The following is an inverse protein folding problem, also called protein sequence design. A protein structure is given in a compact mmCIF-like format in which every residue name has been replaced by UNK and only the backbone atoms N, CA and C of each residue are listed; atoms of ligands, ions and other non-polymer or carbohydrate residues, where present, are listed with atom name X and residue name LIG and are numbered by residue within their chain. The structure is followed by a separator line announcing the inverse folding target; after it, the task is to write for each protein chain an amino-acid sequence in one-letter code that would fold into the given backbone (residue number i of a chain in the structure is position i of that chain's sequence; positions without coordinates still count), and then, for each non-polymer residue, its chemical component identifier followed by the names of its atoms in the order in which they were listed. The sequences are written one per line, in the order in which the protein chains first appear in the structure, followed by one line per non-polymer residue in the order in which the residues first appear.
data_IF_558746658992
#
_entry.id   IF_558746658992
#
_cell.length_a   1.000
_cell.length_b   1.000
_cell.length_c   1.000
_cell.angle_alpha   90.00
_cell.angle_beta   90.00
_cell.angle_gamma   90.00
#
_symmetry.space_group_name_H-M   'P 1'
#
loop_
_entity.id
_entity.type
_entity.pdbx_description
1 polymer ?
#
# COMPACT_ATOMS: atom_id res chain seq x y z
N UNK A 1 -9.77 75.05 3.31
CA UNK A 1 -10.63 73.64 2.98
C UNK A 1 -10.17 72.86 2.28
N UNK A 2 -9.14 71.62 2.33
CA UNK A 2 -9.66 70.54 3.78
C UNK A 2 -10.17 70.12 3.08
N UNK A 3 -10.58 68.05 2.04
CA UNK A 3 -11.34 67.62 2.90
C UNK A 3 -10.56 66.57 1.98
N UNK A 4 -9.36 65.85 3.42
CA UNK A 4 -9.76 64.47 4.03
C UNK A 4 -10.14 63.70 2.78
N UNK A 5 -8.69 62.86 2.06
CA UNK A 5 -8.50 61.05 1.65
C UNK A 5 -9.35 60.55 3.17
N UNK A 6 -10.25 59.80 2.63
CA UNK A 6 -10.83 58.75 3.54
C UNK A 6 -9.84 57.36 3.41
N UNK A 7 -9.10 57.35 4.61
CA UNK A 7 -8.53 55.95 4.62
C UNK A 7 -9.50 55.17 5.94
N UNK A 8 -10.04 54.51 4.98
CA UNK A 8 -10.86 53.31 5.67
C UNK A 8 -11.04 52.60 4.82
N UNK A 9 -10.10 50.87 4.65
CA UNK A 9 -10.61 49.96 4.85
C UNK A 9 -8.91 48.97 4.73
N UNK A 10 -8.53 49.03 5.74
CA UNK A 10 -7.11 48.21 5.74
C UNK A 10 -7.36 47.37 7.18
N UNK A 11 -8.68 46.73 7.26
CA UNK A 11 -8.82 45.67 8.21
C UNK A 11 -9.82 44.66 7.45
N UNK A 12 -9.16 43.21 6.99
CA UNK A 12 -8.84 42.30 7.57
C UNK A 12 -8.51 41.42 7.26
N UNK A 13 -7.04 40.80 7.23
CA UNK A 13 -6.58 39.99 6.54
C UNK A 13 -7.10 38.36 7.08
N UNK A 14 -7.08 37.23 6.35
CA UNK A 14 -7.74 36.26 6.52
C UNK A 14 -6.66 35.31 7.75
N UNK A 15 -7.22 35.60 9.06
CA UNK A 15 -6.55 34.99 10.09
C UNK A 15 -5.58 33.69 9.34
N UNK A 16 -4.44 33.72 9.22
CA UNK A 16 -3.72 32.66 9.39
C UNK A 16 -3.95 31.33 10.28
N UNK A 17 -4.81 30.71 10.14
CA UNK A 17 -4.63 28.96 11.38
C UNK A 17 -3.30 28.74 11.18
N UNK A 18 -2.59 29.43 11.54
CA UNK A 18 -0.94 28.46 12.28
C UNK A 18 -1.37 27.16 12.88
N UNK A 19 -2.03 26.10 11.62
CA UNK A 19 -1.99 25.13 11.79
C UNK A 19 -0.88 24.51 12.26
N UNK A 20 -0.15 24.21 13.45
CA UNK A 20 1.26 23.49 14.22
C UNK A 20 0.60 22.25 13.92
N UNK A 21 1.29 21.49 13.33
CA UNK A 21 1.34 19.83 12.79
C UNK A 21 1.03 19.37 14.04
N UNK A 22 -0.25 18.94 14.66
CA UNK A 22 -0.81 18.32 15.43
C UNK A 22 0.34 16.85 15.35
N UNK A 23 1.02 16.62 16.69
CA UNK A 23 1.87 15.54 16.21
C UNK A 23 1.51 14.51 15.63
N UNK A 24 1.84 13.59 14.69
CA UNK A 24 1.03 12.67 13.90
C UNK A 24 1.33 11.53 15.01
N UNK A 25 -0.20 11.00 15.59
CA UNK A 25 -0.19 9.56 16.53
C UNK A 25 0.23 8.30 15.41
N UNK A 26 0.95 8.03 15.51
CA UNK A 26 1.29 6.62 14.55
C UNK A 26 0.59 5.29 14.72
N UNK A 27 0.21 5.44 16.18
CA UNK A 27 -1.07 4.13 16.76
C UNK A 27 -2.15 4.28 15.58
N UNK A 28 -2.60 5.69 15.85
CA UNK A 28 -3.93 5.89 14.95
C UNK A 28 -3.63 5.54 13.32
N UNK A 29 -2.11 5.70 12.53
CA UNK A 29 -2.16 5.56 11.56
C UNK A 29 -2.06 3.96 11.01
N UNK A 30 -1.63 3.26 12.00
CA UNK A 30 -1.17 1.90 11.95
C UNK A 30 -2.60 0.97 12.42
N UNK A 31 -3.31 1.63 13.04
CA UNK A 31 -5.08 1.30 13.16
C UNK A 31 -6.19 1.12 11.97
N UNK A 32 -5.56 2.52 11.45
CA UNK A 32 -6.31 2.80 10.05
C UNK A 32 -5.80 2.06 8.77
N UNK A 33 -4.97 1.93 8.52
CA UNK A 33 -3.76 0.89 6.86
C UNK A 33 -3.62 0.10 7.72
N UNK A 34 -3.74 -0.90 6.51
CA UNK A 34 -3.37 -2.72 6.79
C UNK A 34 -1.74 -2.60 6.76
N UNK A 35 -1.24 -3.39 7.78
CA UNK A 35 0.25 -3.38 7.67
C UNK A 35 0.69 -3.39 6.15
N UNK A 36 0.99 -4.50 5.85
CA UNK A 36 0.94 -4.40 4.33
C UNK A 36 1.46 -3.34 3.39
N UNK A 37 0.33 -2.44 3.25
CA UNK A 37 0.68 -1.02 3.02
C UNK A 37 1.73 -0.41 3.64
N UNK A 38 2.00 -0.31 4.99
CA UNK A 38 3.17 0.05 5.73
C UNK A 38 4.10 -0.34 5.30
N UNK A 39 4.68 -1.59 5.31
CA UNK A 39 5.60 -2.01 5.24
C UNK A 39 6.50 -2.02 3.93
N UNK A 40 7.49 -1.37 4.10
CA UNK A 40 8.82 -0.60 2.62
C UNK A 40 9.28 -1.59 3.26
N UNK A 41 9.70 -2.61 3.48
CA UNK A 41 10.69 -3.38 3.60
C UNK A 41 10.93 -4.93 3.44
N UNK A 42 11.34 -5.76 2.94
CA UNK A 42 11.22 -7.44 2.99
C UNK A 42 12.22 -7.89 3.74
N UNK A 43 11.71 -8.96 4.09
CA UNK A 43 12.63 -10.06 5.34
C UNK A 43 12.97 -11.53 4.58
N UNK A 44 14.14 -11.70 4.21
CA UNK A 44 14.59 -12.68 3.27
C UNK A 44 15.28 -13.77 4.97
N UNK A 45 15.02 -15.13 4.60
CA UNK A 45 15.85 -15.82 4.75
C UNK A 45 16.63 -16.85 4.40
N UNK A 46 17.86 -16.42 4.70
CA UNK A 46 19.45 -16.92 4.15
C UNK A 46 19.32 -18.14 4.50
N UNK A 47 19.42 -19.69 3.59
CA UNK A 47 19.90 -20.75 4.19
C UNK A 47 21.33 -21.05 4.63
N UNK A 48 20.88 -21.71 5.76
CA UNK A 48 22.43 -21.96 6.72
C UNK A 48 23.48 -22.64 5.58
N UNK A 49 24.85 -22.46 5.65
CA UNK A 49 25.39 -22.82 4.39
C UNK A 49 25.45 -24.23 5.20
N UNK A 50 25.46 -24.47 6.44
CA UNK A 50 25.32 -25.83 7.02
C UNK A 50 24.96 -27.00 6.24
N UNK A 51 23.81 -26.33 5.65
CA UNK A 51 22.99 -27.58 5.31
C UNK A 51 23.09 -27.67 3.61
N UNK A 52 23.40 -28.98 3.41
CA UNK A 52 24.02 -29.47 1.60
C UNK A 52 22.77 -29.39 0.87
N UNK A 53 23.17 -28.56 -0.35
CA UNK A 53 21.67 -28.22 -1.13
C UNK A 53 21.42 -29.88 -1.94
N UNK A 54 19.75 -30.05 -1.99
CA UNK A 54 19.60 -31.14 -2.36
C UNK A 54 19.35 -31.15 -3.70
N UNK A 55 19.51 -32.26 -4.10
CA UNK A 55 18.83 -32.95 -5.98
C UNK A 55 17.43 -32.52 -6.17
N UNK A 56 16.86 -31.77 -7.42
CA UNK A 56 15.49 -31.75 -7.81
C UNK A 56 14.82 -32.91 -7.58
N UNK A 57 15.39 -34.03 -8.09
CA UNK A 57 14.69 -35.35 -7.83
C UNK A 57 14.85 -35.83 -6.29
N UNK A 58 15.59 -35.14 -4.84
CA UNK A 58 15.77 -35.63 -4.02
C UNK A 58 14.56 -34.48 -3.13
N UNK A 59 13.35 -33.60 -3.84
CA UNK A 59 12.88 -32.78 -3.40
C UNK A 59 11.29 -33.76 -2.92
N UNK A 60 10.78 -34.39 -1.90
CA UNK A 60 9.89 -35.50 -1.59
C UNK A 60 8.83 -34.55 -0.57
N UNK A 61 7.44 -35.22 -0.58
CA UNK A 61 6.43 -35.03 0.17
C UNK A 61 6.71 -34.32 2.07
N UNK A 62 7.57 -34.91 2.00
CA UNK A 62 8.69 -34.40 3.38
C UNK A 62 9.14 -33.43 3.57
N UNK A 63 9.49 -32.66 2.35
CA UNK A 63 9.79 -31.08 2.67
C UNK A 63 8.65 -29.98 2.35
N UNK A 64 7.70 -30.39 2.49
CA UNK A 64 6.56 -29.46 2.84
C UNK A 64 6.21 -28.88 3.18
N UNK A 65 6.61 -27.55 3.73
CA UNK A 65 6.81 -26.21 4.85
C UNK A 65 7.70 -25.94 5.38
N UNK A 66 9.34 -26.66 4.71
CA UNK A 66 10.47 -26.71 5.18
C UNK A 66 11.28 -25.78 4.31
N UNK A 67 12.13 -25.24 4.93
CA UNK A 67 13.03 -24.43 4.33
C UNK A 67 14.42 -25.31 3.43
N UNK A 68 14.52 -25.49 2.33
CA UNK A 68 14.92 -26.11 1.73
C UNK A 68 16.09 -25.46 0.33
N UNK A 69 17.18 -26.19 0.53
CA UNK A 69 18.33 -25.45 -0.84
C UNK A 69 18.05 -26.50 -1.69
N UNK A 70 18.44 -26.04 -3.31
CA UNK A 70 18.45 -26.83 -4.39
C UNK A 70 19.50 -26.21 -4.98
N UNK A 71 20.29 -27.13 -6.07
CA UNK A 71 21.12 -26.95 -6.83
C UNK A 71 20.60 -27.31 -8.02
N UNK A 72 20.59 -26.40 -9.36
CA UNK A 72 20.29 -26.69 -11.05
C UNK A 72 20.74 -25.27 -11.52
N UNK A 73 20.33 -25.75 -13.11
CA UNK A 73 20.54 -24.30 -14.27
C UNK A 73 19.25 -23.93 -14.48
N UNK A 74 19.42 -22.84 -14.49
CA UNK A 74 17.81 -22.19 -14.66
C UNK A 74 18.11 -22.04 -16.57
N UNK A 75 16.94 -22.48 -16.79
CA UNK A 75 16.73 -22.45 -18.27
C UNK A 75 15.99 -21.80 -18.87
N UNK A 76 15.02 -21.15 -18.23
CA UNK A 76 13.88 -19.65 -18.70
C UNK A 76 13.45 -19.27 -17.60
N UNK A 77 13.76 -18.00 -17.91
CA UNK A 77 13.59 -16.54 -16.71
C UNK A 77 12.06 -16.08 -17.22
N UNK A 78 11.19 -15.41 -16.82
CA UNK A 78 10.20 -14.74 -17.76
C UNK A 78 10.26 -13.12 -17.09
N UNK A 79 10.04 -12.31 -17.70
CA UNK A 79 10.20 -10.66 -17.45
C UNK A 79 9.22 -10.67 -16.56
N UNK A 80 10.27 -9.23 -15.86
CA UNK A 80 9.42 -8.85 -14.47
C UNK A 80 8.34 -8.04 -14.70
N UNK A 81 7.46 -9.01 -13.68
CA UNK A 81 6.03 -8.28 -13.85
C UNK A 81 5.63 -7.51 -12.42
N UNK A 82 5.17 -6.11 -12.26
CA UNK A 82 5.11 -5.70 -10.73
C UNK A 82 3.79 -6.65 -10.33
N UNK A 83 3.83 -7.31 -9.11
CA UNK A 83 2.42 -8.28 -8.60
C UNK A 83 1.95 -6.88 -7.67
N UNK A 84 0.74 -6.81 -7.41
CA UNK A 84 0.06 -5.99 -6.30
C UNK A 84 0.02 -7.01 -4.83
N UNK A 85 0.16 -6.45 -3.99
CA UNK A 85 0.17 -6.82 -2.54
C UNK A 85 -1.21 -6.43 -1.92
N UNK A 86 -1.59 -5.30 -2.07
CA UNK A 86 -2.46 -4.51 -1.90
C UNK A 86 -3.10 -3.65 -2.43
N UNK A 87 -4.57 -4.14 -2.68
CA UNK A 87 -5.41 -2.48 -4.13
C UNK A 87 -6.18 -1.90 -2.67
N UNK A 88 -6.07 -0.50 -3.00
CA UNK A 88 -6.68 0.42 -2.63
C UNK A 88 -7.69 0.74 -3.50
N UNK A 89 -8.94 0.89 -2.93
CA UNK A 89 -9.99 1.76 -4.06
C UNK A 89 -10.61 2.81 -3.49
N UNK A 90 -11.13 3.92 -4.17
CA UNK A 90 -11.26 5.07 -4.16
C UNK A 90 -12.54 5.13 -4.77
N UNK A 91 -13.45 5.37 -3.71
CA UNK A 91 -14.76 6.02 -3.90
C UNK A 91 -15.19 7.77 -4.71
N UNK A 92 -15.09 7.77 -5.51
CA UNK A 92 -15.21 8.84 -6.58
C UNK A 92 -16.53 9.90 -6.61
N UNK A 93 -17.58 9.46 -5.60
CA UNK A 93 -18.73 9.95 -4.79
C UNK A 93 -17.97 10.28 -3.13
N UNK A 94 -17.88 9.15 -2.47
CA UNK A 94 -17.42 10.47 -0.91
C UNK A 94 -16.04 10.32 -0.84
N UNK A 95 -14.98 9.88 -1.48
CA UNK A 95 -13.67 10.29 -1.41
C UNK A 95 -13.15 9.17 -0.60
N UNK A 96 -13.97 7.95 0.00
CA UNK A 96 -13.77 6.93 0.70
C UNK A 96 -12.58 6.39 0.11
N UNK A 97 -11.57 5.30 0.84
CA UNK A 97 -10.55 4.79 0.30
C UNK A 97 -10.97 3.33 1.00
N UNK A 98 -11.19 2.44 0.40
CA UNK A 98 -10.55 1.01 0.90
C UNK A 98 -9.87 -0.21 0.18
N UNK A 99 -9.31 -1.04 1.26
CA UNK A 99 -8.13 -1.63 1.22
C UNK A 99 -8.26 -2.94 1.38
N UNK A 100 -7.79 -3.67 0.48
CA UNK A 100 -8.19 -5.00 0.33
C UNK A 100 -6.44 -5.86 0.25
N UNK A 101 -6.09 -7.03 1.27
CA UNK A 101 -4.97 -7.67 1.14
C UNK A 101 -5.09 -8.62 -0.28
N UNK A 102 -4.39 -8.80 -1.10
CA UNK A 102 -4.25 -9.69 -2.29
C UNK A 102 -3.14 -11.05 -1.97
N UNK A 103 -3.86 -12.27 -1.63
CA UNK A 103 -3.20 -13.30 -1.24
C UNK A 103 -3.09 -13.88 -2.36
N UNK A 104 -3.53 -14.19 -3.47
CA UNK A 104 -3.89 -14.75 -4.76
C UNK A 104 -3.31 -14.12 -5.79
N UNK A 105 -2.86 -14.51 -7.04
CA UNK A 105 -3.01 -14.01 -8.31
C UNK A 105 -3.41 -13.98 -8.84
N UNK A 106 -5.34 -14.47 -8.58
CA UNK A 106 -6.81 -14.03 -9.11
C UNK A 106 -6.85 -13.80 -7.81
N UNK A 107 -7.67 -12.54 -8.08
CA UNK A 107 -8.65 -11.71 -7.25
C UNK A 107 -10.04 -11.23 -7.69
N UNK A 108 -10.91 -11.37 -6.64
CA UNK A 108 -12.41 -10.52 -7.73
C UNK A 108 -12.03 -9.29 -6.31
N UNK A 109 -12.23 -8.09 -7.56
CA UNK A 109 -12.37 -6.81 -7.13
C UNK A 109 -13.45 -5.96 -5.90
N UNK A 110 -13.35 -5.35 -5.43
CA UNK A 110 -14.32 -4.65 -4.42
C UNK A 110 -15.51 -4.30 -5.61
N UNK A 111 -16.51 -4.00 -6.06
CA UNK A 111 -17.33 -3.43 -6.70
C UNK A 111 -18.64 -2.60 -6.35
N UNK A 112 -18.19 -2.28 -4.99
CA UNK A 112 -19.05 -1.63 -3.54
C UNK A 112 -18.51 -0.99 -2.69
N UNK A 113 -18.75 0.44 -2.72
CA UNK A 113 -18.20 1.08 -1.29
C UNK A 113 -18.95 0.67 -0.09
N UNK A 114 -17.82 0.95 0.77
CA UNK A 114 -18.44 0.09 2.20
C UNK A 114 -19.07 1.68 2.98
N UNK A 115 -19.77 2.52 2.48
CA UNK A 115 -19.52 3.63 3.41
C UNK A 115 -21.55 3.66 2.69
N UNK A 116 -21.96 4.14 4.10
CA UNK A 116 -23.30 4.30 4.40
C UNK A 116 -23.40 5.25 3.27
N UNK A 117 -23.46 6.55 2.80
CA UNK A 117 -23.18 7.57 2.10
C UNK A 117 -23.41 6.73 0.39
N UNK A 118 -22.89 6.04 -0.19
CA UNK A 118 -22.81 5.02 -1.42
C UNK A 118 -23.09 3.76 -1.37
N UNK A 119 -23.51 3.42 -0.75
CA UNK A 119 -24.71 1.92 -0.90
C UNK A 119 -25.06 1.34 -2.35
N UNK A 120 -25.30 2.67 -2.87
CA UNK A 120 -26.03 2.34 -4.36
C UNK A 120 -25.06 2.61 -5.46
N UNK A 121 -23.80 2.97 -5.79
CA UNK A 121 -22.96 2.95 -7.34
C UNK A 121 -21.84 2.90 -7.48
N UNK A 122 -20.89 2.24 -8.32
CA UNK A 122 -19.75 2.12 -8.78
C UNK A 122 -18.77 2.76 -7.90
N UNK A 123 -17.46 1.88 -7.81
CA UNK A 123 -16.25 2.07 -7.11
C UNK A 123 -15.59 1.95 -8.74
N UNK A 124 -14.27 3.36 -8.62
CA UNK A 124 -13.32 3.68 -9.62
C UNK A 124 -12.15 3.26 -8.95
N UNK A 125 -11.26 2.42 -9.10
CA UNK A 125 -10.10 1.63 -9.24
C UNK A 125 -9.01 2.46 -9.48
N UNK A 126 -8.41 2.95 -7.98
CA UNK A 126 -6.87 3.46 -8.14
C UNK A 126 -6.20 2.27 -7.66
N UNK A 127 -5.36 1.49 -8.42
CA UNK A 127 -4.34 0.76 -7.60
C UNK A 127 -2.88 1.56 -7.83
N UNK A 128 -2.61 1.61 -6.08
CA UNK A 128 -1.36 2.18 -5.95
C UNK A 128 -0.66 1.03 -6.48
N UNK A 129 0.01 1.28 -7.46
CA UNK A 129 1.56 0.40 -7.64
C UNK A 129 2.48 0.67 -6.25
N UNK A 130 2.25 -0.31 -5.37
CA UNK A 130 4.02 -1.04 -4.47
C UNK A 130 4.60 -1.54 -5.60
N UNK A 131 4.96 -1.12 -6.90
CA UNK A 131 6.00 -1.85 -7.40
C UNK A 131 7.36 -1.92 -6.48
N UNK A 132 7.48 -3.43 -6.40
CA UNK A 132 8.55 -3.86 -5.45
C UNK A 132 9.53 -4.31 -6.69
N UNK A 133 10.39 -3.07 -7.01
CA UNK A 133 12.09 -3.16 -7.48
C UNK A 133 12.67 -3.41 -6.49
N UNK A 134 12.38 -4.65 -6.10
CA UNK A 134 13.36 -5.36 -5.41
C UNK A 134 14.70 -5.83 -6.10
N UNK A 135 15.83 -5.69 -6.50
CA UNK A 135 16.61 -6.04 -6.98
C UNK A 135 17.23 -6.78 -5.56
#
# INVERSE_FOLDING_TARGET
MEQRIRAEDAETAPRAVSREPEPVNMAEVRSRFPPELLRRFEVYFCGRSDKKPLSVRNVLASSIGHLIQVRGVVTRATEVKPLITTATYTCDRCGAESYQEINNPTFMPLIACSTAVCKMLDLVVVVDYHADTGI
#
